data_IF_742903606135
#
_entry.id   IF_742903606135
#
_cell.length_a   1.000
_cell.length_b   1.000
_cell.length_c   1.000
_cell.angle_alpha   90.00
_cell.angle_beta   90.00
_cell.angle_gamma   90.00
#
_symmetry.space_group_name_H-M   'P 1'
#
loop_
_entity.id
_entity.type
_entity.pdbx_description
1 polymer ?
#
# COMPACT_ATOMS: atom_id res chain seq x y z
N UNK A 1 55.29 17.45 -43.18
CA UNK A 1 54.01 18.04 -42.25
C UNK A 1 53.20 16.93 -42.55
N UNK A 2 53.77 15.58 -42.85
CA UNK A 2 52.05 14.84 -42.23
C UNK A 2 51.90 14.43 -40.70
N UNK A 3 52.63 14.75 -39.96
CA UNK A 3 52.74 14.19 -38.10
C UNK A 3 51.61 15.14 -37.51
N UNK A 4 51.97 16.58 -37.35
CA UNK A 4 51.45 17.62 -37.15
C UNK A 4 49.59 17.33 -37.48
N UNK A 5 49.08 16.35 -38.38
CA UNK A 5 47.73 16.64 -38.91
C UNK A 5 47.43 15.56 -38.40
N UNK A 6 48.09 14.42 -37.91
CA UNK A 6 47.56 13.31 -36.81
C UNK A 6 47.18 13.37 -35.32
N UNK A 7 48.27 14.72 -35.10
CA UNK A 7 48.25 14.99 -33.27
C UNK A 7 47.10 15.63 -33.86
N UNK A 8 46.77 16.40 -34.56
CA UNK A 8 45.14 17.36 -34.43
C UNK A 8 44.05 16.12 -34.32
N UNK A 9 44.12 15.11 -35.33
CA UNK A 9 42.44 14.90 -35.25
C UNK A 9 42.48 13.90 -33.82
N UNK A 10 43.35 13.05 -33.32
CA UNK A 10 43.47 12.56 -32.15
C UNK A 10 43.34 13.38 -30.85
N UNK A 11 43.41 14.75 -30.96
CA UNK A 11 43.20 15.77 -30.15
C UNK A 11 41.55 16.43 -29.82
N UNK A 12 41.22 16.17 -31.36
CA UNK A 12 39.64 16.51 -31.60
C UNK A 12 39.29 15.44 -31.14
N UNK A 13 39.28 13.89 -31.76
CA UNK A 13 38.42 13.23 -30.84
C UNK A 13 38.62 12.83 -29.26
N UNK A 14 39.77 13.26 -28.94
CA UNK A 14 39.30 13.34 -27.34
C UNK A 14 38.64 14.41 -26.15
N UNK A 15 38.45 15.61 -27.65
CA UNK A 15 37.63 16.75 -26.88
C UNK A 15 36.48 16.60 -27.43
N UNK A 16 36.07 15.63 -28.34
CA UNK A 16 34.51 15.41 -28.76
C UNK A 16 34.49 14.39 -27.33
N UNK A 17 35.05 13.13 -27.32
CA UNK A 17 34.63 12.12 -25.61
C UNK A 17 34.30 13.21 -24.56
N UNK A 18 34.95 14.20 -24.05
CA UNK A 18 34.47 15.03 -23.32
C UNK A 18 33.95 15.67 -23.14
N UNK A 19 33.29 16.33 -23.99
CA UNK A 19 32.04 17.04 -24.28
C UNK A 19 30.66 16.58 -24.18
N UNK A 20 30.35 15.35 -24.45
CA UNK A 20 29.32 14.28 -23.62
C UNK A 20 29.38 14.62 -22.14
N UNK A 21 29.16 16.05 -21.46
CA UNK A 21 28.56 16.14 -20.31
C UNK A 21 27.86 14.10 -19.67
N UNK A 22 28.67 13.54 -18.88
CA UNK A 22 28.11 12.13 -18.56
C UNK A 22 26.97 12.56 -17.84
N UNK A 23 25.65 12.13 -18.05
CA UNK A 23 24.79 12.20 -17.64
C UNK A 23 24.51 11.64 -16.27
N UNK A 24 24.11 12.04 -15.03
CA UNK A 24 24.72 10.78 -13.60
C UNK A 24 23.11 10.36 -13.68
N UNK A 25 23.11 9.17 -12.47
CA UNK A 25 21.51 9.11 -11.76
C UNK A 25 21.11 9.94 -10.99
N UNK A 26 21.58 11.32 -10.66
CA UNK A 26 21.04 12.22 -10.12
C UNK A 26 20.55 12.78 -11.16
N UNK A 27 21.28 13.28 -12.24
CA UNK A 27 20.64 14.08 -12.76
C UNK A 27 19.08 13.28 -13.67
N UNK A 28 19.23 12.63 -13.69
CA UNK A 28 18.16 11.34 -14.34
C UNK A 28 16.79 11.55 -13.50
N UNK A 29 17.14 11.45 -12.09
CA UNK A 29 16.04 11.69 -11.00
C UNK A 29 15.49 12.96 -11.14
N UNK A 30 16.47 13.98 -11.25
CA UNK A 30 15.88 15.40 -10.97
C UNK A 30 15.00 15.38 -12.14
N UNK A 31 15.55 15.14 -13.21
CA UNK A 31 14.31 15.60 -14.60
C UNK A 31 13.30 14.70 -14.66
N UNK A 32 13.02 13.16 -13.93
CA UNK A 32 12.21 12.51 -13.59
C UNK A 32 11.40 13.51 -12.87
N UNK A 33 11.90 13.90 -11.45
CA UNK A 33 11.05 14.40 -10.52
C UNK A 33 10.23 15.31 -11.28
N UNK A 34 11.18 16.44 -12.01
CA UNK A 34 10.68 17.48 -12.87
C UNK A 34 9.22 17.08 -13.82
N UNK A 35 9.50 16.08 -14.17
CA UNK A 35 8.65 15.64 -15.46
C UNK A 35 7.00 15.13 -14.36
N UNK A 36 7.28 14.46 -13.48
CA UNK A 36 6.46 13.95 -12.80
C UNK A 36 5.55 14.99 -12.10
N UNK A 37 6.46 15.62 -11.37
CA UNK A 37 5.88 17.52 -11.07
C UNK A 37 4.86 18.15 -11.58
N UNK A 38 4.60 17.82 -13.08
CA UNK A 38 4.37 18.95 -14.11
C UNK A 38 3.34 18.27 -14.97
N UNK A 39 3.26 17.02 -14.97
CA UNK A 39 3.13 16.01 -16.10
C UNK A 39 1.92 15.00 -15.09
N UNK A 40 2.50 14.04 -14.31
CA UNK A 40 2.01 13.04 -13.74
C UNK A 40 2.92 12.03 -13.82
N UNK A 41 3.11 10.65 -13.50
CA UNK A 41 3.93 9.66 -13.22
C UNK A 41 3.80 9.08 -14.99
N UNK A 42 2.18 8.92 -15.27
CA UNK A 42 2.61 8.67 -16.26
C UNK A 42 2.18 9.33 -17.67
N UNK A 43 3.07 10.44 -17.79
CA UNK A 43 3.73 11.91 -18.23
C UNK A 43 3.57 11.78 -19.53
N UNK A 44 3.65 12.44 -20.53
CA UNK A 44 4.22 12.45 -21.91
C UNK A 44 6.23 12.54 -21.66
N UNK A 45 6.56 11.71 -22.00
CA UNK A 45 8.21 11.55 -22.03
C UNK A 45 8.67 11.12 -20.70
N UNK A 46 7.81 10.65 -19.93
CA UNK A 46 7.98 10.04 -18.80
C UNK A 46 9.29 8.29 -19.19
N UNK A 47 8.08 7.53 -19.87
CA UNK A 47 8.45 6.25 -20.34
C UNK A 47 10.17 6.64 -21.07
N UNK A 48 10.53 7.37 -22.14
CA UNK A 48 11.16 7.23 -22.98
C UNK A 48 12.28 7.84 -21.82
N UNK A 49 11.86 8.67 -20.77
CA UNK A 49 13.32 8.84 -19.81
C UNK A 49 13.66 7.95 -19.05
N UNK A 50 12.47 7.24 -18.47
CA UNK A 50 12.98 5.91 -17.70
C UNK A 50 13.62 4.72 -18.19
N UNK A 51 13.37 4.47 -19.82
CA UNK A 51 14.09 3.36 -20.86
C UNK A 51 15.64 4.36 -20.49
N UNK A 52 15.71 5.51 -20.89
CA UNK A 52 17.46 6.21 -21.11
C UNK A 52 17.90 6.06 -19.87
N UNK A 53 17.36 6.03 -18.86
CA UNK A 53 17.92 6.24 -17.81
C UNK A 53 18.42 4.50 -16.95
N UNK A 54 17.44 3.38 -17.42
CA UNK A 54 17.74 2.20 -17.23
C UNK A 54 18.76 1.72 -18.42
N UNK A 55 18.41 1.72 -19.49
CA UNK A 55 19.76 1.81 -20.80
C UNK A 55 21.26 2.67 -19.86
N UNK A 56 21.56 3.44 -19.29
CA UNK A 56 22.45 4.27 -18.61
C UNK A 56 22.96 3.52 -17.20
N UNK A 57 22.20 3.52 -16.76
CA UNK A 57 22.25 2.96 -15.18
C UNK A 57 21.22 1.17 -14.45
N UNK A 58 22.04 0.60 -14.99
CA UNK A 58 20.50 -0.93 -15.23
C UNK A 58 20.57 -0.93 -13.58
N UNK A 59 21.90 -0.37 -12.97
CA UNK A 59 21.77 -1.07 -11.20
C UNK A 59 21.24 -0.24 -10.49
N UNK A 60 20.60 1.47 -10.79
CA UNK A 60 20.24 2.10 -9.95
C UNK A 60 18.65 1.88 -9.65
N UNK A 61 18.90 1.91 -8.02
CA UNK A 61 17.68 1.32 -7.57
C UNK A 61 16.49 2.59 -7.20
N UNK A 62 16.23 3.61 -7.98
CA UNK A 62 15.62 4.49 -8.33
C UNK A 62 14.80 4.00 -9.16
N UNK A 63 14.88 3.04 -10.50
CA UNK A 63 14.86 3.32 -11.68
C UNK A 63 13.28 2.40 -11.39
N UNK A 64 13.43 1.04 -10.46
CA UNK A 64 12.12 0.04 -10.72
C UNK A 64 11.20 0.88 -9.83
N UNK A 65 11.23 1.87 -8.55
CA UNK A 65 10.07 2.43 -8.39
C UNK A 65 9.65 3.42 -9.22
N UNK A 66 10.18 3.69 -10.14
CA UNK A 66 9.98 5.15 -11.05
C UNK A 66 9.22 4.83 -12.36
N UNK A 67 9.70 3.18 -12.63
CA UNK A 67 9.30 2.09 -13.47
C UNK A 67 8.03 1.89 -12.79
N UNK A 68 7.40 1.04 -11.99
CA UNK A 68 6.33 0.84 -11.04
C UNK A 68 4.97 1.69 -10.87
N UNK A 69 5.69 3.29 -11.01
CA UNK A 69 4.39 4.62 -10.61
C UNK A 69 3.97 4.67 -11.96
N UNK A 70 5.41 4.41 -12.85
CA UNK A 70 4.73 4.62 -14.38
C UNK A 70 3.77 3.77 -15.35
N UNK A 71 4.22 2.61 -14.68
CA UNK A 71 2.96 1.11 -15.22
C UNK A 71 1.67 1.69 -14.33
N UNK A 72 1.53 1.66 -12.94
CA UNK A 72 0.81 1.59 -11.77
C UNK A 72 -0.35 2.77 -12.72
N UNK A 73 0.27 3.89 -12.31
CA UNK A 73 -0.74 5.13 -12.85
C UNK A 73 -1.12 5.38 -13.89
N UNK A 74 0.05 4.75 -15.26
CA UNK A 74 -0.51 4.63 -16.56
C UNK A 74 -1.97 3.74 -16.42
N UNK A 75 -1.71 2.22 -16.08
CA UNK A 75 -2.98 1.38 -15.82
C UNK A 75 -4.41 1.96 -15.10
N UNK A 76 -4.44 3.28 -14.60
CA UNK A 76 -5.12 4.31 -13.60
C UNK A 76 -6.17 4.52 -14.82
N UNK A 77 -7.92 4.70 -14.52
CA UNK A 77 -8.44 5.39 -14.71
C UNK A 77 -9.82 5.69 -13.56
N UNK A 78 -10.08 6.71 -13.34
CA UNK A 78 -11.04 7.06 -12.69
C UNK A 78 -12.59 7.59 -12.74
N UNK A 79 -13.46 7.31 -12.56
CA UNK A 79 -14.75 7.83 -12.55
C UNK A 79 -15.47 7.95 -11.48
N UNK A 80 -16.44 8.91 -11.46
CA UNK A 80 -17.10 9.49 -10.10
C UNK A 80 -18.40 8.91 -10.48
N UNK A 81 -18.89 8.23 -10.11
CA UNK A 81 -20.20 7.21 -10.23
C UNK A 81 -21.40 7.23 -8.80
N UNK A 82 -22.26 7.17 -8.84
CA UNK A 82 -23.40 7.26 -7.84
C UNK A 82 -23.38 5.70 -7.17
N UNK A 83 -23.95 6.01 -5.99
CA UNK A 83 -23.56 4.78 -5.23
C UNK A 83 -25.06 4.93 -4.36
N UNK A 84 -26.12 4.53 -4.61
CA UNK A 84 -26.91 5.03 -3.96
C UNK A 84 -27.47 3.89 -2.99
N UNK A 85 -27.47 4.90 -1.73
CA UNK A 85 -28.01 4.44 0.14
C UNK A 85 -26.64 4.03 0.70
N UNK A 86 -25.62 4.37 -0.35
CA UNK A 86 -23.93 4.31 0.48
C UNK A 86 -23.62 5.00 0.87
N UNK A 87 -23.53 5.36 1.93
CA UNK A 87 -22.97 6.36 3.51
C UNK A 87 -21.08 6.44 3.05
N UNK A 88 -20.84 5.12 2.93
CA UNK A 88 -19.32 4.82 2.28
C UNK A 88 -18.97 3.85 0.99
N UNK A 89 -17.66 4.28 0.74
CA UNK A 89 -17.22 3.06 -0.32
C UNK A 89 -16.30 2.80 -0.16
N UNK A 90 -16.03 1.45 -0.19
CA UNK A 90 -14.19 1.22 -0.02
C UNK A 90 -13.70 2.26 1.19
N UNK A 91 -14.28 2.15 2.93
CA UNK A 91 -13.74 2.95 3.80
C UNK A 91 -14.10 4.43 3.43
N UNK A 92 -13.93 4.94 2.40
CA UNK A 92 -13.82 6.23 1.73
C UNK A 92 -15.56 7.57 2.24
N UNK A 93 -15.34 8.59 2.12
CA UNK A 93 -16.50 9.30 2.09
C UNK A 93 -16.92 9.54 0.65
N UNK A 94 -18.00 10.20 0.53
CA UNK A 94 -18.30 10.65 -0.92
C UNK A 94 -17.80 11.58 -1.25
N UNK A 95 -17.27 11.51 -2.53
CA UNK A 95 -16.41 12.79 -3.16
C UNK A 95 -17.45 13.97 -3.31
N UNK A 96 -18.82 13.54 -3.75
CA UNK A 96 -20.20 14.82 -4.24
C UNK A 96 -21.45 14.14 -3.68
N UNK A 97 -22.26 14.64 -3.01
CA UNK A 97 -23.64 14.48 -2.75
C UNK A 97 -24.16 15.62 -3.32
N UNK A 98 -25.46 14.99 -4.16
CA UNK A 98 -26.32 15.81 -4.88
C UNK A 98 -27.81 14.99 -4.52
N UNK A 99 -28.54 16.13 -5.11
CA UNK A 99 -30.46 15.56 -4.38
C UNK A 99 -31.00 14.67 -5.70
N UNK A 100 -31.71 13.96 -5.59
CA UNK A 100 -31.95 13.30 -6.79
C UNK A 100 -33.78 14.14 -6.89
N UNK A 101 -34.70 13.29 -8.10
CA UNK A 101 -35.63 14.14 -8.24
C UNK A 101 -36.72 14.27 -7.41
N UNK A 102 -36.37 13.03 -6.36
CA UNK A 102 -37.50 13.26 -5.38
C UNK A 102 -36.97 13.97 -4.13
N UNK A 103 -35.76 14.39 -3.98
CA UNK A 103 -35.32 15.63 -2.98
C UNK A 103 -34.28 14.58 -1.81
N UNK A 104 -34.28 12.96 -2.28
CA UNK A 104 -33.13 12.27 -1.69
C UNK A 104 -31.60 12.48 -2.13
N UNK A 105 -30.85 12.48 -0.65
CA UNK A 105 -29.32 12.24 -1.28
C UNK A 105 -28.82 11.13 -2.13
N UNK A 106 -28.00 11.56 -3.05
CA UNK A 106 -27.66 10.43 -3.85
C UNK A 106 -25.68 11.07 -3.76
N UNK A 107 -25.30 9.84 -3.27
CA UNK A 107 -23.92 10.35 -3.02
C UNK A 107 -22.72 9.74 -4.07
N UNK A 108 -21.79 10.19 -4.33
CA UNK A 108 -20.99 10.05 -5.40
C UNK A 108 -19.86 9.77 -4.72
N UNK A 109 -19.09 8.66 -5.44
CA UNK A 109 -17.47 8.02 -5.26
C UNK A 109 -16.80 7.94 -6.32
N UNK A 110 -15.92 8.76 -6.17
CA UNK A 110 -14.90 8.25 -6.95
C UNK A 110 -14.49 6.71 -7.60
N UNK A 111 -14.35 6.67 -8.40
CA UNK A 111 -13.86 4.60 -8.86
C UNK A 111 -12.81 4.78 -9.41
N UNK A 112 -11.59 3.72 -8.87
CA UNK A 112 -10.35 3.52 -9.88
C UNK A 112 -10.62 2.10 -10.56
N UNK A 113 -10.60 2.13 -12.29
CA UNK A 113 -10.97 1.27 -13.32
C UNK A 113 -8.92 0.84 -13.60
N UNK A 114 -8.72 -0.47 -13.87
CA UNK A 114 -7.23 -0.65 -14.29
C UNK A 114 -7.66 -1.13 -15.79
N UNK A 115 -6.48 -1.28 -16.47
CA UNK A 115 -6.34 -1.78 -17.45
C UNK A 115 -5.04 -2.93 -16.47
N UNK A 116 -5.49 -4.32 -17.48
CA UNK A 116 -4.91 -5.46 -16.81
C UNK A 116 -3.62 -5.67 -16.97
N UNK A 117 -2.97 -5.39 -18.63
CA UNK A 117 -2.10 -5.34 -19.23
C UNK A 117 -1.00 -4.51 -18.53
N UNK A 118 -1.55 -2.87 -18.26
CA UNK A 118 -0.38 -2.17 -17.64
C UNK A 118 -0.22 -2.46 -16.48
N UNK A 119 -1.33 -3.07 -15.48
CA UNK A 119 -0.98 -3.35 -14.03
C UNK A 119 -0.26 -4.68 -13.77
N UNK A 120 -0.50 -5.77 -14.73
CA UNK A 120 0.88 -6.63 -14.97
C UNK A 120 1.74 -6.87 -15.48
N UNK A 121 2.33 -4.94 -15.75
CA UNK A 121 3.86 -4.48 -16.02
C UNK A 121 4.31 -4.19 -14.67
N UNK A 122 3.21 -3.06 -14.33
CA UNK A 122 3.62 -2.75 -12.83
C UNK A 122 4.02 -3.60 -11.65
N UNK A 123 3.14 -4.64 -11.64
CA UNK A 123 3.52 -6.42 -10.62
C UNK A 123 4.42 -6.89 -10.85
N UNK A 124 4.97 -6.77 -12.44
CA UNK A 124 6.34 -7.34 -12.78
C UNK A 124 7.57 -7.13 -12.33
N UNK A 125 7.05 -5.66 -12.20
CA UNK A 125 8.99 -4.84 -11.51
C UNK A 125 8.85 -4.99 -10.05
N UNK A 126 7.50 -5.12 -9.23
CA UNK A 126 7.09 -5.86 -7.83
C UNK A 126 7.48 -7.02 -8.03
N UNK A 127 7.62 -7.83 -8.53
CA UNK A 127 7.97 -9.56 -8.31
C UNK A 127 9.64 -9.67 -8.20
N UNK A 128 10.15 -8.81 -9.36
CA UNK A 128 11.28 -8.76 -10.01
C UNK A 128 11.80 -7.83 -8.90
N UNK A 129 11.49 -7.52 -8.20
CA UNK A 129 12.34 -6.63 -7.04
C UNK A 129 12.33 -7.14 -5.28
N UNK A 130 11.19 -7.98 -5.19
CA UNK A 130 10.61 -9.09 -4.29
C UNK A 130 11.76 -9.90 -4.32
N UNK A 131 11.70 -10.50 -5.23
CA UNK A 131 12.62 -11.59 -5.84
C UNK A 131 14.16 -11.24 -5.16
N UNK A 132 14.62 -9.77 -5.85
CA UNK A 132 15.94 -9.85 -5.94
C UNK A 132 16.53 -9.07 -4.00
N UNK A 133 15.35 -8.58 -3.69
CA UNK A 133 15.42 -8.03 -2.44
C UNK A 133 14.24 -8.46 -1.00
N UNK A 134 13.82 -9.67 -0.96
CA UNK A 134 13.20 -10.10 -0.29
C UNK A 134 12.79 -9.54 1.12
N UNK A 135 14.13 -8.80 1.78
CA UNK A 135 13.96 -8.59 3.04
C UNK A 135 13.63 -7.03 3.17
N UNK A 136 13.34 -6.67 1.98
CA UNK A 136 12.99 -4.91 1.61
C UNK A 136 11.73 -4.84 1.89
N UNK A 137 10.62 -4.11 2.54
CA UNK A 137 9.40 -3.71 3.07
C UNK A 137 9.03 -3.10 1.91
N UNK A 138 9.39 -2.24 1.46
CA UNK A 138 8.97 -1.21 0.70
C UNK A 138 8.01 -1.89 -1.03
N UNK A 139 8.80 -3.14 -1.19
CA UNK A 139 8.64 -3.38 -2.23
C UNK A 139 7.08 -4.38 -2.17
N UNK A 140 6.80 -5.07 -0.93
CA UNK A 140 6.16 -5.88 -0.38
C UNK A 140 4.76 -4.91 0.32
N UNK A 141 5.18 -3.58 0.72
CA UNK A 141 3.96 -2.86 0.64
C UNK A 141 3.43 -2.23 -0.56
N UNK A 142 4.44 -1.53 -1.46
CA UNK A 142 3.89 -1.39 -3.10
C UNK A 142 2.92 -2.29 -3.53
N UNK A 143 3.60 -3.50 -3.47
CA UNK A 143 2.33 -4.66 -4.46
C UNK A 143 0.77 -5.09 -3.37
N UNK A 144 1.27 -4.83 -2.24
CA UNK A 144 -0.15 -4.92 -0.84
C UNK A 144 -0.99 -3.82 -1.26
N UNK A 145 -0.34 -2.70 -1.43
CA UNK A 145 -1.43 -1.37 -1.70
C UNK A 145 -1.73 -1.31 -3.07
N UNK A 146 -1.22 -1.88 -4.12
CA UNK A 146 -1.48 -1.82 -5.51
C UNK A 146 -2.38 -2.87 -5.48
N UNK A 147 -2.44 -4.13 -5.42
CA UNK A 147 -3.44 -5.22 -5.54
C UNK A 147 -4.38 -5.14 -4.82
N UNK A 148 -4.50 -4.57 -3.30
CA UNK A 148 -6.02 -3.62 -2.51
C UNK A 148 -6.68 -2.73 -3.10
N UNK A 149 -6.28 -1.83 -4.37
CA UNK A 149 -6.61 -0.84 -4.80
C UNK A 149 -6.98 -1.33 -6.20
N UNK A 150 -6.59 -2.79 -6.88
CA UNK A 150 -7.13 -3.34 -8.25
C UNK A 150 -7.97 -4.34 -7.80
N UNK A 151 -8.32 -4.49 -6.39
CA UNK A 151 -9.50 -5.82 -5.94
C UNK A 151 -10.40 -5.34 -5.37
N UNK A 152 -10.29 -4.14 -4.96
CA UNK A 152 -11.39 -2.97 -4.20
C UNK A 152 -12.11 -4.28 -3.31
N UNK A 153 -13.29 -4.62 -3.50
CA UNK A 153 -14.16 -5.22 -2.46
C UNK A 153 -13.61 -6.03 -1.64
N UNK A 154 -13.10 -7.13 -2.12
CA UNK A 154 -12.43 -8.51 -2.22
C UNK A 154 -10.91 -8.80 -1.65
N UNK A 155 -10.10 -8.15 -1.09
CA UNK A 155 -9.11 -7.89 -1.49
C UNK A 155 -8.03 -9.64 -1.59
N UNK A 156 -8.20 -10.58 -2.41
CA UNK A 156 -7.87 -11.75 -2.03
C UNK A 156 -6.37 -12.05 -2.51
N UNK A 157 -5.95 -11.15 -3.27
CA UNK A 157 -4.31 -11.12 -4.41
C UNK A 157 -3.35 -10.42 -3.02
N UNK A 158 -3.64 -9.81 -2.39
CA UNK A 158 -3.44 -8.97 -1.37
C UNK A 158 -3.52 -9.08 0.05
N UNK A 159 -4.27 -10.27 0.21
CA UNK A 159 -4.53 -10.98 1.49
C UNK A 159 -3.42 -11.72 1.42
N UNK A 160 -3.42 -12.90 0.27
CA UNK A 160 -2.39 -13.94 0.03
C UNK A 160 -0.52 -12.94 -0.06
N UNK A 161 -0.48 -12.16 -0.51
CA UNK A 161 0.81 -11.84 -0.64
C UNK A 161 0.98 -11.25 0.84
N UNK A 162 0.11 -10.57 2.29
CA UNK A 162 0.38 -10.24 3.38
C UNK A 162 0.82 -11.43 4.21
N UNK A 163 0.20 -12.78 3.49
CA UNK A 163 0.56 -14.07 4.22
C UNK A 163 1.75 -14.98 3.97
N UNK A 164 2.32 -14.41 2.40
CA UNK A 164 3.62 -14.73 2.24
C UNK A 164 4.17 -14.05 3.02
N UNK A 165 4.61 -12.73 3.70
CA UNK A 165 5.24 -11.70 3.92
C UNK A 165 5.34 -12.01 5.17
N UNK A 166 4.04 -12.42 5.98
CA UNK A 166 4.12 -12.82 7.49
C UNK A 166 4.71 -14.47 7.83
N UNK A 167 4.88 -15.31 6.65
CA UNK A 167 5.45 -16.63 6.65
C UNK A 167 6.72 -16.33 6.25
N UNK A 168 7.08 -15.58 5.55
CA UNK A 168 8.83 -15.15 5.27
C UNK A 168 9.47 -14.43 6.42
N UNK A 169 8.57 -13.88 7.13
CA UNK A 169 9.65 -12.97 8.88
C UNK A 169 9.42 -14.54 9.50
N UNK A 170 8.34 -15.43 9.49
CA UNK A 170 8.39 -16.86 10.39
C UNK A 170 9.50 -17.74 10.41
N UNK A 171 9.39 -17.71 8.89
CA UNK A 171 10.35 -18.49 8.53
C UNK A 171 12.07 -18.50 8.13
N UNK A 172 12.25 -17.32 7.95
CA UNK A 172 13.43 -16.74 7.52
C UNK A 172 14.24 -15.83 8.59
N UNK A 173 13.83 -15.36 9.36
CA UNK A 173 13.56 -14.44 10.45
C UNK A 173 14.15 -13.26 9.79
N UNK A 174 13.97 -12.29 8.99
CA UNK A 174 14.51 -11.32 8.10
C UNK A 174 15.15 -10.11 8.72
N UNK A 175 16.22 -9.32 8.63
CA UNK A 175 17.09 -8.26 8.99
C UNK A 175 16.11 -6.97 8.22
N UNK A 176 14.61 -7.18 8.01
CA UNK A 176 13.90 -5.96 7.92
C UNK A 176 14.76 -5.06 7.36
N UNK A 177 15.00 -4.33 6.12
CA UNK A 177 15.02 -2.82 5.38
C UNK A 177 13.44 -2.17 5.09
N UNK A 178 13.76 -1.04 4.96
CA UNK A 178 12.61 -0.03 4.42
C UNK A 178 13.62 1.29 3.98
N UNK A 179 12.94 1.63 2.70
CA UNK A 179 13.90 2.13 1.92
C UNK A 179 15.39 2.35 2.23
N UNK A 180 15.96 1.07 2.16
CA UNK A 180 17.79 0.83 2.36
C UNK A 180 18.19 1.03 3.83
N UNK A 181 17.40 1.36 4.94
CA UNK A 181 17.37 1.55 6.32
C UNK A 181 16.89 0.45 7.16
N UNK A 182 17.83 0.06 7.99
CA UNK A 182 16.95 -1.09 9.27
C UNK A 182 15.62 -0.56 9.60
N UNK A 183 14.70 -1.63 9.50
CA UNK A 183 13.24 -1.24 9.55
C UNK A 183 13.09 -1.68 11.10
N UNK A 184 13.92 -2.77 11.19
CA UNK A 184 13.27 -3.70 12.25
C UNK A 184 11.91 -4.97 12.32
N UNK A 185 11.74 -5.65 13.29
CA UNK A 185 10.14 -6.30 13.65
C UNK A 185 8.85 -5.29 14.06
N UNK A 186 9.54 -4.47 14.81
CA UNK A 186 8.17 -3.27 14.78
C UNK A 186 7.29 -2.04 13.89
N UNK A 187 8.40 -1.58 12.85
CA UNK A 187 7.73 -1.43 11.28
C UNK A 187 7.13 -2.08 10.66
N UNK A 188 7.63 -3.93 10.45
CA UNK A 188 6.66 -4.70 10.17
C UNK A 188 5.39 -5.03 10.12
N UNK A 189 5.12 -4.86 12.11
CA UNK A 189 4.32 -5.44 12.56
C UNK A 189 3.22 -3.92 12.46
N UNK A 190 3.78 -2.83 12.64
CA UNK A 190 2.88 -1.85 12.12
C UNK A 190 2.15 -1.76 10.71
N UNK A 191 3.45 -1.74 9.76
CA UNK A 191 3.06 -2.36 7.92
C UNK A 191 1.48 -3.35 8.28
N UNK A 192 2.03 -4.53 8.76
CA UNK A 192 1.17 -5.22 9.10
C UNK A 192 -0.46 -5.11 9.07
N UNK A 193 -0.32 -4.14 10.57
CA UNK A 193 -1.50 -3.65 11.28
C UNK A 193 -2.06 -2.49 10.70
N UNK A 194 -1.74 -1.80 10.11
CA UNK A 194 -2.39 -0.48 8.83
C UNK A 194 -3.21 -1.49 7.59
N UNK A 195 -2.40 -2.56 6.97
CA UNK A 195 -3.17 -3.29 6.19
C UNK A 195 -4.67 -3.88 6.53
N UNK A 196 -4.45 -4.38 7.67
CA UNK A 196 -5.61 -5.21 8.71
C UNK A 196 -6.49 -4.07 8.82
N UNK A 197 -6.19 -2.50 9.22
CA UNK A 197 -6.98 -1.85 9.16
C UNK A 197 -8.06 -1.22 7.76
N UNK A 198 -6.90 -1.16 6.90
CA UNK A 198 -7.44 -1.03 5.21
C UNK A 198 -8.56 -2.34 5.13
N UNK A 199 -8.25 -3.39 5.37
CA UNK A 199 -9.58 -4.23 5.36
C UNK A 199 -10.57 -4.52 5.65
N UNK A 200 -10.45 -3.65 6.99
CA UNK A 200 -11.50 -3.89 8.23
C UNK A 200 -12.36 -2.17 7.31
N UNK A 201 -11.56 -1.69 6.98
CA UNK A 201 -12.39 -0.38 6.40
C UNK A 201 -13.06 -0.33 5.27
N UNK A 202 -12.61 -1.53 4.16
CA UNK A 202 -13.44 -1.87 3.02
C UNK A 202 -14.98 -2.24 3.54
N UNK A 203 -15.37 -2.97 4.85
CA UNK A 203 -16.90 -3.12 5.42
C UNK A 203 -17.14 -3.74 4.46
N UNK A 204 -17.08 -4.90 3.81
CA UNK A 204 -17.30 -5.90 3.08
C UNK A 204 -17.16 -7.70 4.21
N UNK A 205 -18.17 -8.68 3.78
CA UNK A 205 -17.12 -9.71 4.60
C UNK A 205 -15.60 -10.15 4.11
N UNK A 206 -15.81 -10.33 3.20
CA UNK A 206 -14.36 -10.62 2.35
C UNK A 206 -13.27 -9.85 3.13
N UNK A 207 -13.54 -8.15 3.21
CA UNK A 207 -12.66 -7.73 4.21
C UNK A 207 -12.65 -7.61 5.67
N UNK A 208 -13.52 -7.85 6.14
CA UNK A 208 -13.83 -8.67 7.68
C UNK A 208 -13.20 -9.92 7.97
N UNK A 209 -13.21 -10.94 7.11
CA UNK A 209 -12.77 -12.28 6.88
C UNK A 209 -10.85 -12.17 6.89
N UNK A 210 -10.51 -11.13 5.92
CA UNK A 210 -9.24 -11.04 6.24
C UNK A 210 -8.42 -10.28 6.83
N UNK A 211 -9.28 -9.32 7.53
CA UNK A 211 -8.77 -8.72 8.72
C UNK A 211 -8.60 -9.76 9.67
N UNK A 212 -9.36 -10.56 10.35
CA UNK A 212 -9.70 -11.14 11.58
C UNK A 212 -8.50 -12.34 10.91
N UNK A 213 -7.91 -13.26 10.00
CA UNK A 213 -7.20 -14.34 9.71
C UNK A 213 -5.90 -13.80 9.74
N UNK A 214 -5.60 -12.31 8.92
CA UNK A 214 -4.38 -11.53 8.98
C UNK A 214 -3.84 -11.26 10.88
N UNK A 215 -5.22 -10.80 11.64
CA UNK A 215 -4.72 -10.92 12.80
C UNK A 215 -4.24 -12.11 13.65
N UNK A 216 -5.21 -12.65 13.39
CA UNK A 216 -4.61 -14.68 13.90
C UNK A 216 -3.50 -14.74 13.62
N UNK A 217 -3.16 -14.46 12.70
CA UNK A 217 -1.68 -14.85 12.32
C UNK A 217 -0.77 -14.27 12.88
N UNK A 218 -0.54 -12.87 12.45
CA UNK A 218 0.14 -11.95 13.61
C UNK A 218 -0.24 -12.28 15.21
N UNK A 219 -1.15 -12.64 15.75
CA UNK A 219 -1.14 -12.76 17.19
C UNK A 219 -0.64 -14.24 17.46
N UNK A 220 -0.37 -15.08 16.68
CA UNK A 220 0.70 -16.46 16.57
C UNK A 220 1.79 -16.07 16.80
N UNK A 221 2.28 -15.25 16.19
CA UNK A 221 3.87 -15.01 16.12
C UNK A 221 4.28 -13.73 16.74
N UNK A 222 3.15 -12.61 16.66
CA UNK A 222 3.50 -11.35 17.81
C UNK A 222 2.53 -11.81 19.22
N UNK A 223 2.65 -13.26 20.33
CA UNK A 223 1.83 -13.13 21.31
C UNK A 223 1.81 -12.08 22.16
N UNK A 224 2.50 -10.51 22.22
CA UNK A 224 2.34 -9.92 22.88
C UNK A 224 2.37 -8.57 22.74
N UNK A 225 2.21 -8.70 20.81
CA UNK A 225 1.38 -7.18 20.62
C UNK A 225 -0.33 -7.40 21.08
N UNK A 226 -0.62 -6.25 21.27
CA UNK A 226 -2.10 -6.07 21.55
C UNK A 226 -3.25 -5.42 20.66
N UNK A 227 -2.29 -5.20 19.40
CA UNK A 227 -3.13 -4.50 18.33
C UNK A 227 -4.06 -5.66 17.66
N UNK A 228 -3.28 -6.78 17.45
CA UNK A 228 -3.58 -7.85 16.52
C UNK A 228 -4.98 -9.09 17.51
N UNK A 229 -4.64 -8.80 19.11
CA UNK A 229 -5.67 -9.44 19.61
C UNK A 229 -6.66 -8.05 19.37
N UNK A 230 -7.31 -7.07 19.63
CA UNK A 230 -7.92 -6.44 20.07
C UNK A 230 -8.60 -5.87 18.47
N UNK A 231 -7.41 -5.95 17.19
CA UNK A 231 -8.18 -6.32 16.30
C UNK A 231 -9.83 -7.09 16.23
N UNK A 232 -9.16 -8.76 16.96
CA UNK A 232 -10.21 -9.91 16.94
C UNK A 232 -11.11 -9.28 17.26
N UNK A 233 -10.92 -8.88 18.28
CA UNK A 233 -12.15 -8.00 19.41
C UNK A 233 -13.04 -7.64 18.01
N UNK A 234 -12.63 -6.47 17.54
CA UNK A 234 -13.22 -5.57 16.64
C UNK A 234 -14.07 -6.60 15.60
N UNK A 235 -13.68 -7.34 14.95
CA UNK A 235 -14.16 -8.36 14.35
C UNK A 235 -15.19 -9.15 14.59
N UNK A 236 -15.25 -9.64 15.67
CA UNK A 236 -16.56 -9.81 16.99
C UNK A 236 -17.59 -9.72 16.87
N UNK A 237 -16.99 -7.80 17.11
CA UNK A 237 -17.93 -6.71 17.40
C UNK A 237 -18.45 -6.05 16.26
N UNK A 238 -17.97 -6.37 15.76
CA UNK A 238 -18.95 -5.32 14.03
C UNK A 238 -19.39 -6.58 13.30
N UNK A 239 -18.25 -7.30 12.89
CA UNK A 239 -18.75 -8.56 11.54
C UNK A 239 -19.45 -9.13 11.89
N UNK A 240 -19.53 -10.01 13.80
CA UNK A 240 -20.62 -10.52 14.13
C UNK A 240 -21.47 -10.80 15.15
N UNK A 241 -21.47 -9.04 15.28
CA UNK A 241 -22.24 -8.58 16.29
C UNK A 241 -21.98 -9.19 17.62
N UNK A 242 -21.16 -10.01 17.71
CA UNK A 242 -21.07 -10.77 19.27
C UNK A 242 -20.15 -10.20 20.42
N UNK A 243 -21.09 -9.22 21.28
CA UNK A 243 -20.38 -7.96 22.06
C UNK A 243 -19.34 -9.25 23.23
N UNK A 244 -20.04 -10.33 23.38
CA UNK A 244 -19.61 -11.58 24.45
C UNK A 244 -18.18 -12.01 24.08
N UNK A 245 -18.01 -12.37 23.21
CA UNK A 245 -16.34 -12.47 22.53
C UNK A 245 -16.03 -11.47 22.06
N UNK A 246 -16.32 -10.10 21.39
CA UNK A 246 -15.55 -9.05 21.44
C UNK A 246 -14.90 -8.62 22.92
N UNK A 247 -15.31 -8.44 24.09
CA UNK A 247 -15.15 -8.47 25.47
C UNK A 247 -13.67 -9.11 25.85
N UNK A 248 -13.92 -10.37 25.24
CA UNK A 248 -12.90 -11.49 25.75
C UNK A 248 -11.62 -10.67 25.47
N UNK A 249 -11.84 -10.65 23.89
CA UNK A 249 -10.60 -10.14 23.37
C UNK A 249 -9.82 -9.12 24.15
N UNK A 250 -11.18 -7.85 23.73
CA UNK A 250 -10.51 -6.40 24.56
C UNK A 250 -9.98 -6.53 25.72
N UNK A 251 -10.55 -7.45 26.52
CA UNK A 251 -9.63 -7.45 28.20
C UNK A 251 -8.59 -8.03 27.98
N UNK A 252 -8.23 -9.12 26.98
CA UNK A 252 -6.94 -10.19 26.80
C UNK A 252 -6.15 -8.76 25.96
N UNK A 253 -6.55 -7.93 25.06
CA UNK A 253 -5.74 -7.12 24.81
C UNK A 253 -5.09 -5.97 26.03
N UNK A 254 -5.95 -5.55 27.25
CA UNK A 254 -5.76 -4.74 28.15
C UNK A 254 -4.70 -5.59 29.28
N UNK A 255 -4.80 -7.06 29.17
CA UNK A 255 -3.88 -7.99 29.83
C UNK A 255 -2.29 -7.96 29.54
N UNK A 256 -2.20 -7.25 28.38
CA UNK A 256 -0.94 -6.75 27.70
C UNK A 256 -0.66 -5.32 27.87
N UNK A 257 -1.65 -4.58 27.54
CA UNK A 257 -0.98 -3.27 27.75
C UNK A 257 -2.20 -2.86 28.60
N UNK A 258 -2.33 -2.24 29.51
CA UNK A 258 -3.46 -2.09 30.69
C UNK A 258 -3.37 -0.59 29.53
N UNK A 259 -3.59 -0.15 28.97
CA UNK A 259 -3.35 1.89 28.53
C UNK A 259 -4.04 1.59 26.94
N UNK A 260 -4.11 0.15 26.32
CA UNK A 260 -4.53 0.25 25.29
C UNK A 260 -5.81 1.15 24.74
N UNK A 261 -5.74 2.29 24.62
CA UNK A 261 -6.70 2.92 24.45
C UNK A 261 -8.13 2.74 23.61
N UNK A 262 -7.67 1.29 22.02
CA UNK A 262 -8.33 0.98 21.62
C UNK A 262 -9.63 0.04 22.17
N UNK A 263 -9.18 -0.97 23.03
CA UNK A 263 -9.83 -2.10 23.65
C UNK A 263 -10.48 -1.06 24.70
N UNK A 264 -9.92 -0.13 25.41
CA UNK A 264 -11.06 0.62 26.27
C UNK A 264 -12.03 1.20 25.98
N UNK A 265 -11.80 1.78 24.82
CA UNK A 265 -12.72 2.80 24.21
C UNK A 265 -13.92 1.98 23.58
N UNK A 266 -13.59 0.91 23.19
CA UNK A 266 -14.39 -0.32 22.47
C UNK A 266 -15.64 -1.04 23.91
N UNK A 267 -14.60 -1.43 25.07
CA UNK A 267 -15.67 -1.86 25.58
C UNK A 267 -16.43 -0.34 26.46
N UNK A 268 -16.27 0.45 26.21
CA UNK A 268 -16.91 1.22 26.84
C UNK A 268 -18.09 1.93 25.80
N UNK A 269 -17.71 1.54 24.72
CA UNK A 269 -18.84 1.26 23.53
C UNK A 269 -19.72 0.13 24.24
N UNK A 270 -19.83 -1.22 24.23
CA UNK A 270 -20.17 -2.24 24.59
C UNK A 270 -20.98 -1.81 25.75
N UNK A 271 -20.60 -1.36 27.20
CA UNK A 271 -20.99 -1.54 28.50
C UNK A 271 -22.22 -0.09 27.78
N UNK A 272 -22.25 0.87 27.20
CA UNK A 272 -23.28 1.69 27.01
C UNK A 272 -24.65 1.35 25.83
N UNK A 273 -24.20 0.60 24.97
CA UNK A 273 -25.23 -0.28 24.89
C UNK A 273 -25.83 -1.47 25.18
N UNK A 274 -25.03 -1.88 26.21
CA UNK A 274 -25.70 -2.77 27.43
C UNK A 274 -26.72 -2.34 28.43
N UNK A 275 -26.40 -1.03 28.98
CA UNK A 275 -27.24 -0.10 29.35
C UNK A 275 -28.73 0.31 29.01
N UNK A 276 -28.31 0.42 27.54
CA UNK A 276 -29.30 1.49 27.19
C UNK A 276 -30.55 0.61 26.33
N UNK A 277 -29.95 -0.97 25.98
CA UNK A 277 -30.55 -1.94 26.16
C UNK A 277 -31.54 -2.56 27.49
N UNK A 278 -31.22 -2.53 28.53
CA UNK A 278 -31.39 -2.61 30.10
C UNK A 278 -32.91 -1.77 30.36
N UNK A 279 -32.40 -0.78 29.66
CA UNK A 279 -33.20 0.61 30.29
C UNK A 279 -34.43 0.91 29.28
N UNK A 280 -34.66 0.16 28.12
CA UNK A 280 -35.52 -0.24 26.94
C UNK A 280 -36.87 -1.19 27.47
N UNK A 281 -36.08 -1.58 28.36
CA UNK A 281 -36.69 -3.58 28.79
C UNK A 281 -37.50 -3.27 30.47
N UNK A 282 -37.31 -1.72 30.82
CA UNK A 282 -37.66 -1.27 31.84
C UNK A 282 -38.80 -0.21 31.47
#
# INVERSE_FOLDING_TARGET
>A
MKMKKLTLAIAAIALCAAAAAQTTPEEFQTRYDRLVRNLGYDGVGVETLLDRWEEAFPDDAAVPKARFNYYFTKSQRSEVLPKPGQRRFLGNAPTLTLKDSDGGDVNYFEEYFYDEELFGEAMKVLDAQIAAHPDELRWHYLKITALSAFEKESPDMAAAELRQLIAHDASAHPAWTLDGESAGTEIFQQGVGEYCASFFGIGTDAGYEYFREISELMTKRFPRNPVFIDNIGSYWLVAKDNEKQAVKFYKKALKIDPQDEAATRNLKIIERRQAQAKAKKK
#
